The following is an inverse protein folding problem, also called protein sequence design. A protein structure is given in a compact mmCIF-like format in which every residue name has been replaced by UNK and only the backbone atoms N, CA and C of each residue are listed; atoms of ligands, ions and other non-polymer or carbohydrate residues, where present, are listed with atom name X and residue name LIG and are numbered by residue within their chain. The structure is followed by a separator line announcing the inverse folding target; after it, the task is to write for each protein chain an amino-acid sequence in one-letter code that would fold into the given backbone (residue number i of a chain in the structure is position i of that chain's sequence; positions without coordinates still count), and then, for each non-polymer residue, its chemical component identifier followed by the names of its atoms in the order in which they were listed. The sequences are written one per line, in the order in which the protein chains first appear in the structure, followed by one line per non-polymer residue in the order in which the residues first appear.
data_IF_154138899967
#
_entry.id   IF_154138899967
#
_cell.length_a   1.000
_cell.length_b   1.000
_cell.length_c   1.000
_cell.angle_alpha   90.00
_cell.angle_beta   90.00
_cell.angle_gamma   90.00
#
_symmetry.space_group_name_H-M   'P 1'
#
loop_
_entity.id
_entity.type
_entity.pdbx_description
1 polymer ?
#
# COMPACT_ATOMS: atom_id res chain seq x y z
N UNK A 1 40.99 57.96 36.50
CA UNK A 1 39.66 57.49 35.76
C UNK A 1 39.07 56.04 36.17
N UNK A 2 37.69 56.03 37.09
CA UNK A 2 36.77 56.23 36.14
C UNK A 2 36.64 54.90 35.07
N UNK A 3 35.74 53.84 35.20
CA UNK A 3 34.27 53.93 35.32
C UNK A 3 34.55 52.48 36.01
N UNK A 4 32.66 52.35 36.12
CA UNK A 4 31.88 51.16 36.85
C UNK A 4 31.73 50.67 35.58
N UNK A 5 30.74 49.31 35.85
CA UNK A 5 30.16 48.82 35.44
C UNK A 5 29.76 47.74 35.26
N UNK A 6 28.79 46.31 35.14
CA UNK A 6 27.65 45.91 35.89
C UNK A 6 27.09 44.55 35.43
N UNK A 7 26.84 44.09 36.20
CA UNK A 7 25.66 42.85 35.89
C UNK A 7 24.87 42.53 34.53
N UNK A 8 25.38 41.54 33.42
CA UNK A 8 23.79 40.97 32.58
C UNK A 8 24.21 39.67 32.72
N UNK A 9 22.56 39.07 33.49
CA UNK A 9 22.20 37.89 33.72
C UNK A 9 21.75 37.41 32.54
N UNK A 10 22.18 36.37 31.64
CA UNK A 10 21.67 35.88 30.55
C UNK A 10 20.37 35.04 31.05
N UNK A 11 19.20 35.75 30.95
CA UNK A 11 17.66 35.08 31.44
C UNK A 11 17.51 34.47 30.15
N UNK A 12 17.68 32.65 30.70
CA UNK A 12 16.62 31.76 29.25
C UNK A 12 15.65 31.88 29.42
N UNK A 13 14.95 32.71 28.61
CA UNK A 13 13.32 32.56 28.16
C UNK A 13 13.21 31.19 27.47
N UNK A 14 12.85 30.07 28.33
CA UNK A 14 12.33 29.01 27.67
C UNK A 14 10.60 28.96 27.38
N UNK A 15 10.58 29.02 26.24
CA UNK A 15 9.49 29.45 25.13
C UNK A 15 8.74 28.19 25.15
N UNK A 16 7.79 27.96 26.42
CA UNK A 16 7.21 26.99 26.05
C UNK A 16 6.01 27.12 25.08
N UNK A 17 6.36 26.31 24.20
CA UNK A 17 5.54 25.98 22.70
C UNK A 17 4.48 25.16 23.35
N UNK A 18 3.21 25.18 23.98
CA UNK A 18 1.89 24.51 23.80
C UNK A 18 1.54 24.25 22.65
N UNK A 19 1.78 22.99 22.40
CA UNK A 19 1.27 22.58 20.95
C UNK A 19 -0.21 22.03 21.68
N UNK A 20 -1.21 23.05 21.29
CA UNK A 20 -2.49 22.50 21.17
C UNK A 20 -2.45 21.83 19.65
N UNK A 21 -2.54 20.38 20.41
CA UNK A 21 -3.06 19.37 19.31
C UNK A 21 -4.32 19.95 19.19
N UNK A 22 -4.68 20.62 17.74
CA UNK A 22 -6.27 20.72 17.50
C UNK A 22 -6.85 18.91 17.80
N UNK A 23 -7.66 18.40 18.32
CA UNK A 23 -8.60 17.01 18.42
C UNK A 23 -8.90 17.50 17.53
N UNK A 24 -9.31 16.70 16.53
CA UNK A 24 -10.54 16.75 15.08
C UNK A 24 -11.74 16.33 16.50
N UNK A 25 -12.95 17.10 15.68
CA UNK A 25 -14.14 17.03 16.08
C UNK A 25 -14.56 15.53 15.75
N UNK A 26 -14.44 14.89 16.68
CA UNK A 26 -15.01 13.34 16.92
C UNK A 26 -16.23 13.45 16.40
N UNK A 27 -16.90 13.43 15.68
CA UNK A 27 -18.83 12.85 15.18
C UNK A 27 -18.96 12.09 13.78
N UNK A 28 -17.81 11.24 14.54
CA UNK A 28 -17.88 9.34 12.97
C UNK A 28 -19.27 8.97 13.81
N UNK A 29 -19.40 8.07 13.09
CA UNK A 29 -20.75 7.08 13.97
C UNK A 29 -20.31 5.79 14.59
N UNK A 30 -19.49 5.87 14.97
CA UNK A 30 -18.20 4.78 15.98
C UNK A 30 -17.17 4.26 14.63
N UNK A 31 -17.69 4.28 13.45
CA UNK A 31 -17.10 3.27 12.70
C UNK A 31 -15.40 3.28 12.83
N UNK A 32 -15.35 4.98 12.09
CA UNK A 32 -13.57 5.62 12.41
C UNK A 32 -13.29 5.91 13.38
N UNK A 33 -12.01 4.92 14.44
CA UNK A 33 -11.65 4.97 15.66
C UNK A 33 -9.95 5.91 14.85
N UNK A 34 -9.97 7.47 15.06
CA UNK A 34 -8.59 7.93 14.78
C UNK A 34 -7.44 7.95 16.00
N UNK A 35 -6.85 7.51 15.48
CA UNK A 35 -5.41 7.39 16.61
C UNK A 35 -5.01 8.68 17.27
N UNK A 36 -4.81 8.56 18.81
CA UNK A 36 -4.27 9.68 19.47
C UNK A 36 -2.93 9.63 20.03
N UNK A 37 -2.19 8.56 19.12
CA UNK A 37 -0.85 7.93 19.90
C UNK A 37 0.06 9.75 19.70
N UNK A 38 1.14 9.47 20.76
CA UNK A 38 1.95 10.05 21.47
C UNK A 38 3.17 10.04 19.71
N UNK A 39 3.93 11.36 19.83
CA UNK A 39 5.05 11.40 19.22
C UNK A 39 5.95 9.92 18.94
N UNK A 40 6.62 9.80 17.83
CA UNK A 40 7.09 8.47 17.42
C UNK A 40 8.50 8.39 18.68
N UNK A 41 8.68 7.37 19.39
CA UNK A 41 10.22 7.49 19.71
C UNK A 41 11.41 8.04 19.07
N UNK A 42 12.03 8.91 19.68
CA UNK A 42 13.51 9.52 19.28
C UNK A 42 14.43 8.12 18.52
N UNK A 43 14.11 6.73 18.88
CA UNK A 43 15.01 5.72 18.77
C UNK A 43 14.88 5.34 16.99
N UNK A 44 13.38 5.38 16.54
CA UNK A 44 12.90 5.20 15.53
C UNK A 44 13.06 6.62 14.69
N UNK A 45 13.52 7.37 14.35
CA UNK A 45 13.95 8.48 13.43
C UNK A 45 14.04 7.80 12.43
N UNK A 46 13.79 8.08 11.16
CA UNK A 46 14.22 7.62 10.20
C UNK A 46 13.71 6.40 9.79
N UNK A 47 13.16 5.90 10.42
CA UNK A 47 12.58 4.58 10.01
C UNK A 47 11.63 4.70 9.26
N UNK A 48 11.72 3.97 7.83
CA UNK A 48 10.48 3.65 6.90
C UNK A 48 9.84 2.41 6.40
N UNK A 49 9.14 2.10 5.92
CA UNK A 49 8.38 0.92 4.93
C UNK A 49 8.84 1.04 3.60
N UNK A 50 10.33 0.10 3.20
CA UNK A 50 11.16 0.29 2.28
C UNK A 50 10.29 -0.36 0.91
N UNK A 51 9.98 -1.77 1.06
CA UNK A 51 9.47 -2.26 0.22
C UNK A 51 8.62 -3.55 0.85
N UNK A 52 7.89 -4.12 0.00
CA UNK A 52 7.07 -5.80 0.09
C UNK A 52 7.55 -6.76 -0.03
N UNK A 53 7.79 -8.15 0.34
CA UNK A 53 8.57 -9.32 -0.64
C UNK A 53 7.46 -10.20 -0.90
N UNK A 54 7.39 -10.46 -2.06
CA UNK A 54 6.03 -11.34 -2.70
C UNK A 54 7.23 -12.08 -3.65
N UNK A 55 6.62 -13.72 -2.90
CA UNK A 55 7.56 -14.76 -3.69
C UNK A 55 7.13 -15.85 -4.95
N UNK A 56 7.55 -15.31 -5.89
CA UNK A 56 7.20 -15.99 -7.34
C UNK A 56 7.23 -17.09 -7.72
N UNK A 57 6.72 -17.61 -8.40
CA UNK A 57 7.09 -19.01 -9.22
C UNK A 57 7.49 -18.34 -10.88
N UNK A 58 6.99 -17.21 -11.19
CA UNK A 58 7.30 -16.79 -12.73
C UNK A 58 7.35 -15.59 -12.11
N UNK A 59 8.85 -15.34 -12.27
CA UNK A 59 9.22 -14.06 -12.41
C UNK A 59 9.07 -12.80 -13.44
N UNK A 60 9.30 -13.25 -14.74
CA UNK A 60 8.61 -12.50 -16.09
C UNK A 60 7.29 -12.35 -16.40
N UNK A 61 6.52 -12.97 -15.94
CA UNK A 61 4.73 -12.69 -15.51
C UNK A 61 4.70 -11.19 -14.77
N UNK A 62 5.35 -11.40 -13.16
CA UNK A 62 5.25 -10.27 -12.15
C UNK A 62 5.83 -9.52 -12.84
N UNK A 63 7.17 -9.16 -13.03
CA UNK A 63 7.77 -8.65 -13.97
C UNK A 63 7.16 -7.61 -15.02
N UNK A 64 6.53 -8.29 -15.97
CA UNK A 64 5.29 -7.64 -16.76
C UNK A 64 4.46 -6.82 -16.17
N UNK A 65 3.66 -7.27 -15.33
CA UNK A 65 2.74 -7.03 -14.56
C UNK A 65 2.57 -5.62 -13.67
N UNK A 66 3.96 -5.42 -13.05
CA UNK A 66 4.67 -4.41 -11.97
C UNK A 66 4.84 -3.91 -13.04
N UNK A 67 5.67 -3.94 -14.01
CA UNK A 67 6.45 -3.25 -14.65
C UNK A 67 6.07 -2.39 -16.11
N UNK A 68 5.16 -3.46 -16.55
CA UNK A 68 5.08 -2.98 -18.25
C UNK A 68 3.45 -2.54 -18.02
N UNK A 69 2.61 -3.61 -17.30
CA UNK A 69 1.19 -2.66 -17.08
C UNK A 69 0.94 -1.50 -16.03
N UNK A 70 1.65 -1.83 -14.81
CA UNK A 70 1.63 -1.17 -13.94
C UNK A 70 2.24 -0.25 -13.55
N UNK A 71 3.37 0.36 -14.51
CA UNK A 71 4.61 1.35 -15.26
C UNK A 71 5.67 1.30 -14.38
N UNK A 72 5.70 0.49 -13.17
CA UNK A 72 7.19 0.26 -12.38
C UNK A 72 7.81 0.15 -12.86
N UNK A 73 9.16 0.60 -12.67
CA UNK A 73 11.01 0.23 -13.38
C UNK A 73 11.35 -0.01 -12.84
N UNK A 74 11.71 -1.61 -13.23
CA UNK A 74 13.09 -2.38 -12.78
C UNK A 74 14.11 -1.92 -11.99
N UNK A 75 14.35 -1.63 -11.11
CA UNK A 75 15.78 -0.73 -10.27
C UNK A 75 17.01 -1.94 -10.62
N UNK A 76 16.87 -3.34 -10.33
CA UNK A 76 17.43 -4.10 -10.82
C UNK A 76 17.15 -5.62 -10.84
N UNK A 77 17.88 -6.72 -11.02
CA UNK A 77 17.83 -8.35 -11.21
C UNK A 77 19.28 -8.91 -10.31
N UNK A 78 18.77 -9.08 -9.04
CA UNK A 78 20.05 -9.62 -8.40
C UNK A 78 19.58 -10.79 -8.65
N UNK A 79 20.86 -11.66 -9.43
CA UNK A 79 20.81 -12.98 -9.98
C UNK A 79 21.83 -13.50 -8.77
N UNK A 80 21.52 -13.92 -7.43
CA UNK A 80 22.29 -14.36 -6.83
C UNK A 80 22.87 -16.16 -7.00
N UNK A 81 22.14 -16.92 -6.78
CA UNK A 81 22.91 -18.26 -7.79
C UNK A 81 21.79 -18.53 -9.34
N UNK A 82 21.91 -19.32 -9.82
CA UNK A 82 21.50 -19.74 -11.07
C UNK A 82 19.79 -20.12 -10.95
N UNK A 83 19.15 -20.47 -9.70
CA UNK A 83 18.09 -20.81 -9.89
C UNK A 83 17.44 -19.82 -8.84
N UNK A 84 17.98 -19.29 -8.13
CA UNK A 84 17.57 -17.83 -7.06
C UNK A 84 17.71 -16.52 -7.51
N UNK A 85 16.69 -15.55 -7.34
CA UNK A 85 16.74 -14.43 -7.71
C UNK A 85 16.20 -13.21 -7.12
N UNK A 86 16.35 -12.17 -6.92
CA UNK A 86 15.58 -11.03 -6.51
C UNK A 86 15.89 -9.91 -6.91
N UNK A 87 14.38 -9.22 -7.45
CA UNK A 87 14.29 -8.29 -8.59
C UNK A 87 13.67 -7.24 -7.47
N UNK A 88 13.69 -6.05 -8.06
CA UNK A 88 13.20 -4.85 -7.55
C UNK A 88 12.56 -3.82 -8.24
N UNK A 89 11.15 -3.69 -8.42
CA UNK A 89 10.43 -2.72 -9.04
C UNK A 89 10.03 -1.42 -7.95
N UNK A 90 9.81 -0.35 -8.72
CA UNK A 90 9.28 0.76 -8.01
C UNK A 90 8.78 1.96 -8.75
N UNK A 91 8.28 2.82 -8.98
CA UNK A 91 8.02 3.90 -9.26
C UNK A 91 8.94 4.79 -9.31
N UNK A 92 8.77 5.93 -10.26
CA UNK A 92 9.98 7.00 -10.25
C UNK A 92 9.38 8.28 -9.07
N UNK A 93 10.18 8.80 -8.64
CA UNK A 93 9.45 9.47 -7.32
C UNK A 93 9.63 10.87 -8.02
N UNK A 94 9.95 11.51 -8.93
CA UNK A 94 9.60 12.83 -9.55
C UNK A 94 8.24 13.14 -10.57
N UNK A 95 7.59 11.61 -10.74
CA UNK A 95 6.99 11.57 -11.69
C UNK A 95 5.37 11.09 -11.87
N UNK A 96 4.79 11.25 -10.44
CA UNK A 96 3.26 10.81 -10.45
C UNK A 96 2.23 11.56 -11.27
N UNK A 97 2.47 12.53 -11.58
CA UNK A 97 2.50 13.23 -13.15
C UNK A 97 2.39 12.36 -14.37
N UNK A 98 3.41 11.51 -14.78
CA UNK A 98 3.90 11.10 -15.63
C UNK A 98 5.06 11.66 -16.58
N UNK A 99 5.29 12.93 -15.84
CA UNK A 99 6.45 13.71 -16.24
C UNK A 99 8.10 13.34 -15.92
N UNK A 100 8.00 12.89 -14.45
CA UNK A 100 9.13 12.07 -14.00
C UNK A 100 9.47 10.99 -14.65
N UNK A 101 11.12 11.02 -14.98
CA UNK A 101 11.39 9.93 -15.64
C UNK A 101 13.18 9.10 -14.59
N UNK A 102 13.09 8.39 -14.23
CA UNK A 102 14.33 7.75 -13.11
C UNK A 102 14.86 6.42 -14.11
N UNK A 103 16.01 6.21 -14.22
CA UNK A 103 16.56 4.91 -14.81
C UNK A 103 16.80 3.82 -14.23
N UNK A 104 17.01 2.87 -13.91
CA UNK A 104 17.11 1.76 -13.32
C UNK A 104 18.51 1.78 -11.75
N UNK A 105 19.62 2.31 -12.61
CA UNK A 105 20.38 2.82 -11.69
C UNK A 105 20.53 3.80 -10.91
N UNK A 106 19.70 5.08 -11.17
CA UNK A 106 19.04 6.34 -10.63
C UNK A 106 18.24 5.60 -9.30
N UNK A 107 17.36 4.85 -9.83
CA UNK A 107 16.67 4.33 -8.26
C UNK A 107 17.19 3.57 -7.75
N UNK A 108 17.99 2.76 -8.39
CA UNK A 108 18.97 1.57 -7.17
C UNK A 108 20.13 2.19 -6.69
N UNK A 109 20.57 3.36 -6.92
CA UNK A 109 21.53 4.14 -6.62
C UNK A 109 20.68 4.54 -4.65
N UNK A 110 19.27 5.28 -4.72
CA UNK A 110 18.19 5.62 -4.03
C UNK A 110 17.33 4.65 -3.36
N UNK A 111 17.79 3.65 -3.58
CA UNK A 111 16.63 2.44 -3.67
C UNK A 111 16.47 2.71 -1.52
N UNK A 112 17.44 2.68 -1.05
CA UNK A 112 17.16 2.81 0.52
C UNK A 112 16.45 3.89 1.05
N UNK A 113 15.85 4.91 0.44
CA UNK A 113 15.30 6.13 0.62
C UNK A 113 14.37 6.35 -0.52
N UNK A 114 13.87 5.28 -1.10
CA UNK A 114 12.36 5.12 -1.66
C UNK A 114 11.47 4.36 -0.74
N UNK A 115 10.47 4.53 -1.42
CA UNK A 115 9.51 3.86 -0.91
C UNK A 115 8.28 3.17 -1.83
N UNK A 116 7.55 2.22 -1.19
CA UNK A 116 6.78 1.35 -1.87
C UNK A 116 7.47 0.64 -3.00
N UNK A 117 8.47 0.14 -2.72
CA UNK A 117 9.05 -0.94 -3.52
C UNK A 117 8.35 -2.16 -3.59
N UNK A 118 8.60 -2.99 -4.73
CA UNK A 118 7.92 -4.05 -4.51
C UNK A 118 9.45 -5.55 -5.20
N UNK A 119 9.23 -6.37 -3.32
CA UNK A 119 11.04 -7.15 -4.01
C UNK A 119 9.78 -8.18 -4.44
N UNK A 120 10.75 -9.00 -5.77
CA UNK A 120 10.06 -9.92 -6.18
C UNK A 120 11.13 -11.30 -6.20
N UNK A 121 10.85 -11.81 -5.38
CA UNK A 121 11.48 -13.52 -5.07
C UNK A 121 11.62 -15.01 -5.75
N UNK A 122 12.34 -14.78 -6.41
CA UNK A 122 12.24 -16.49 -7.07
C UNK A 122 12.75 -17.50 -6.56
N UNK A 123 12.75 -19.01 -6.51
CA UNK A 123 13.33 -19.98 -6.87
C UNK A 123 12.95 -20.83 -7.99
N UNK A 124 13.65 -21.02 -9.14
CA UNK A 124 12.99 -21.42 -9.98
C UNK A 124 12.78 -22.65 -9.94
N UNK A 125 13.48 -23.98 -9.13
CA UNK A 125 13.61 -25.34 -9.48
C UNK A 125 12.55 -25.91 -7.92
N UNK A 126 12.09 -24.94 -7.31
CA UNK A 126 10.72 -25.08 -6.42
C UNK A 126 9.99 -26.18 -6.67
N UNK A 127 9.48 -26.87 -6.38
CA UNK A 127 8.50 -27.67 -6.56
C UNK A 127 7.28 -27.02 -5.36
N UNK A 128 7.34 -25.92 -5.06
CA UNK A 128 6.40 -25.82 -3.68
C UNK A 128 5.17 -25.11 -4.24
N UNK A 129 3.87 -25.25 -4.00
CA UNK A 129 2.63 -24.76 -4.40
C UNK A 129 2.24 -23.53 -3.82
N UNK A 130 3.05 -22.44 -3.80
CA UNK A 130 2.18 -21.08 -3.35
C UNK A 130 0.86 -20.48 -3.71
N UNK A 131 -0.02 -20.50 -1.90
CA UNK A 131 -1.13 -20.51 -2.12
C UNK A 131 -0.99 -19.02 -1.98
N UNK A 132 -1.99 -18.19 -3.43
CA UNK A 132 -2.53 -16.86 -3.53
C UNK A 132 -3.66 -16.90 -2.52
N UNK A 133 -3.41 -15.07 -2.37
CA UNK A 133 -4.24 -15.26 -0.90
C UNK A 133 -5.83 -14.70 -1.19
N UNK A 134 -6.17 -14.76 -3.00
CA UNK A 134 -7.56 -14.25 -3.27
C UNK A 134 -7.86 -16.44 -3.41
N UNK A 135 -6.90 -17.00 -3.25
CA UNK A 135 -6.90 -18.54 -3.27
C UNK A 135 -7.30 -18.90 -2.02
N UNK A 136 -6.56 -18.84 -1.26
CA UNK A 136 -7.07 -19.45 0.18
C UNK A 136 -6.34 -17.91 1.10
N UNK A 137 -6.88 -17.52 1.92
CA UNK A 137 -6.85 -16.90 3.50
C UNK A 137 -5.52 -16.96 3.64
N UNK A 138 -4.45 -15.88 3.56
CA UNK A 138 -3.08 -16.44 4.37
C UNK A 138 -2.86 -14.63 5.01
N UNK A 139 -1.81 -14.76 5.26
CA UNK A 139 -1.22 -13.13 6.21
C UNK A 139 -1.09 -12.10 5.64
N UNK A 140 -1.31 -12.82 4.26
CA UNK A 140 -0.65 -11.51 3.40
C UNK A 140 -1.80 -10.70 2.43
N UNK A 141 -2.70 -10.23 2.96
CA UNK A 141 -3.68 -9.35 1.89
C UNK A 141 -3.45 -9.07 0.96
N UNK A 142 -3.05 -7.96 0.20
CA UNK A 142 -3.13 -6.97 -0.74
C UNK A 142 -1.70 -6.18 -0.34
N UNK A 143 -1.53 -5.09 -1.37
CA UNK A 143 -1.25 -4.23 -1.59
C UNK A 143 -1.74 -2.98 -2.44
N UNK A 144 -2.03 -1.58 -1.83
CA UNK A 144 -2.85 -0.78 -1.95
C UNK A 144 -1.77 -0.11 -3.38
N UNK A 145 -2.57 0.56 -4.62
CA UNK A 145 -2.23 1.62 -5.15
C UNK A 145 -3.15 3.04 -5.30
N UNK A 146 -2.77 4.08 -5.52
CA UNK A 146 -3.28 4.83 -5.67
C UNK A 146 -3.34 5.29 -7.08
N UNK A 147 -4.48 5.79 -7.54
CA UNK A 147 -4.36 6.18 -9.49
C UNK A 147 -5.27 7.53 -9.27
N UNK A 148 -4.58 8.60 -10.13
CA UNK A 148 -5.38 9.67 -10.36
C UNK A 148 -6.66 9.35 -10.96
N UNK A 149 -7.28 8.44 -11.32
CA UNK A 149 -8.73 8.22 -12.45
C UNK A 149 -8.92 6.86 -12.47
N UNK A 150 -9.70 6.11 -11.42
CA UNK A 150 -10.08 4.66 -11.45
C UNK A 150 -10.95 4.31 -12.17
N UNK A 151 -11.63 5.04 -12.85
CA UNK A 151 -12.47 4.39 -14.13
C UNK A 151 -11.67 4.34 -15.08
N UNK A 152 -10.89 5.10 -15.83
CA UNK A 152 -9.84 5.10 -16.32
C UNK A 152 -9.12 4.07 -15.99
N UNK A 153 -8.38 3.50 -15.04
CA UNK A 153 -7.38 2.76 -14.57
C UNK A 153 -8.39 1.16 -14.77
N UNK A 154 -9.64 0.93 -14.38
CA UNK A 154 -10.39 0.17 -14.76
C UNK A 154 -10.38 -0.48 -16.02
N UNK A 155 -10.46 0.71 -17.15
CA UNK A 155 -10.40 -0.08 -18.40
C UNK A 155 -9.06 -0.12 -18.97
N UNK A 156 -8.40 0.67 -18.43
CA UNK A 156 -6.86 0.26 -18.93
C UNK A 156 -6.56 -1.29 -18.80
N UNK A 157 -6.99 -1.54 -17.12
CA UNK A 157 -6.52 -2.87 -16.85
C UNK A 157 -7.15 -3.96 -17.33
N UNK A 158 -9.09 -3.32 -17.98
CA UNK A 158 -9.81 -4.53 -18.66
C UNK A 158 -9.32 -4.60 -20.00
N UNK A 159 -8.86 -3.76 -20.61
CA UNK A 159 -8.19 -4.10 -22.20
C UNK A 159 -6.21 -4.83 -22.16
N UNK A 160 -6.25 -4.54 -20.97
CA UNK A 160 -4.66 -5.49 -20.63
C UNK A 160 -4.90 -7.13 -20.59
N UNK A 161 -6.87 -7.49 -20.18
CA UNK A 161 -6.78 -8.86 -19.71
C UNK A 161 -6.13 -8.79 -18.10
N UNK A 162 -5.96 -7.69 -17.05
CA UNK A 162 -6.07 -7.97 -15.84
C UNK A 162 -7.36 -8.53 -15.39
N UNK A 163 -7.19 -9.51 -14.54
CA UNK A 163 -8.18 -10.12 -13.53
C UNK A 163 -8.55 -9.21 -12.62
N UNK A 164 -9.78 -8.25 -12.85
CA UNK A 164 -10.51 -7.80 -11.92
C UNK A 164 -11.92 -8.77 -10.98
N UNK A 165 -11.01 -8.41 -9.77
CA UNK A 165 -11.84 -9.34 -9.11
C UNK A 165 -12.82 -8.75 -8.34
N UNK A 166 -13.05 -7.37 -8.01
CA UNK A 166 -13.96 -6.38 -7.51
C UNK A 166 -13.48 -5.10 -8.68
N UNK A 167 -14.84 -4.67 -9.16
CA UNK A 167 -15.07 -3.60 -10.32
C UNK A 167 -15.36 -2.49 -9.31
N UNK A 168 -15.09 -1.35 -9.51
CA UNK A 168 -15.52 0.32 -9.07
C UNK A 168 -16.90 0.34 -9.46
N UNK A 169 -17.28 0.88 -7.98
CA UNK A 169 -18.84 1.31 -7.65
C UNK A 169 -19.67 0.00 -7.70
N UNK A 170 -19.39 -1.40 -7.72
CA UNK A 170 -19.83 -2.70 -8.05
C UNK A 170 -19.86 -2.82 -5.99
N UNK A 171 -20.95 -3.54 -5.92
CA UNK A 171 -21.31 -3.70 -3.93
C UNK A 171 -20.93 -4.94 -4.38
N UNK A 172 -20.50 -5.07 -3.09
CA UNK A 172 -19.78 -7.26 -2.56
C UNK A 172 -20.80 -7.20 -1.78
N UNK A 173 -21.76 -8.48 -2.77
CA UNK A 173 -22.81 -9.03 -2.16
C UNK A 173 -22.40 -10.68 -1.45
N UNK A 174 -21.38 -11.36 -1.64
CA UNK A 174 -21.12 -12.38 -1.05
C UNK A 174 -19.86 -12.93 -0.17
N UNK A 175 -19.59 -13.48 0.58
CA UNK A 175 -18.86 -14.26 1.35
C UNK A 175 -18.33 -14.95 0.65
N UNK A 176 -17.97 -15.80 -0.47
CA UNK A 176 -17.10 -16.47 -0.72
C UNK A 176 -16.73 -16.27 -1.95
N UNK A 177 -15.05 -16.75 -3.09
CA UNK A 177 -14.17 -16.05 -3.66
C UNK A 177 -13.07 -15.39 -3.37
N UNK A 178 -12.20 -14.83 -4.61
CA UNK A 178 -11.25 -14.31 -4.78
C UNK A 178 -11.10 -12.97 -3.73
N UNK A 179 -11.80 -12.25 -3.65
CA UNK A 179 -11.82 -10.79 -3.21
C UNK A 179 -12.08 -11.16 -1.60
N UNK A 180 -12.89 -12.61 -1.25
CA UNK A 180 -13.59 -12.50 0.54
C UNK A 180 -12.01 -13.26 1.42
N UNK A 181 -11.55 -13.96 -0.15
CA UNK A 181 -10.75 -15.12 0.54
C UNK A 181 -9.41 -14.07 0.63
N UNK A 182 -8.93 -13.27 0.07
CA UNK A 182 -8.04 -12.08 0.16
C UNK A 182 -8.10 -10.72 1.67
N UNK A 183 -9.56 -11.10 2.43
CA UNK A 183 -9.42 -10.26 3.39
C UNK A 183 -9.78 -10.95 3.97
N UNK A 184 -9.66 -12.44 4.34
CA UNK A 184 -9.72 -13.94 5.60
C UNK A 184 -10.85 -13.87 5.76
N UNK A 185 -12.13 -13.38 5.17
CA UNK A 185 -13.43 -13.41 5.45
C UNK A 185 -14.17 -14.64 4.34
N UNK A 186 -13.35 -14.89 3.37
CA UNK A 186 -13.39 -16.34 2.71
C UNK A 186 -13.67 -17.29 3.08
N UNK A 187 -14.44 -18.45 1.77
CA UNK A 187 -14.79 -19.68 2.40
C UNK A 187 -14.16 -20.86 3.70
N UNK A 188 -12.43 -20.66 3.79
CA UNK A 188 -11.90 -20.88 4.84
C UNK A 188 -11.45 -20.01 6.12
N UNK A 189 -11.98 -18.58 5.95
CA UNK A 189 -12.83 -18.22 7.42
C UNK A 189 -13.76 -18.73 8.00
N UNK A 190 -14.11 -19.23 9.45
CA UNK A 190 -14.56 -20.12 10.20
C UNK A 190 -16.20 -19.93 9.94
N UNK A 191 -17.25 -20.75 10.53
CA UNK A 191 -18.65 -20.43 10.03
C UNK A 191 -19.39 -19.25 10.58
N UNK A 192 -18.87 -18.32 11.21
CA UNK A 192 -19.84 -17.30 11.99
C UNK A 192 -20.46 -16.23 10.76
N UNK A 193 -21.75 -17.22 10.06
CA UNK A 193 -22.20 -16.52 9.07
C UNK A 193 -22.78 -14.89 9.46
N UNK A 194 -23.69 -15.22 11.03
CA UNK A 194 -24.40 -13.95 11.41
C UNK A 194 -22.73 -12.73 11.03
N UNK A 195 -22.26 -13.00 11.63
CA UNK A 195 -21.10 -12.17 11.50
C UNK A 195 -20.28 -11.66 9.99
N UNK A 196 -20.65 -12.34 9.15
CA UNK A 196 -20.63 -12.07 7.56
C UNK A 196 -21.08 -11.01 6.96
N UNK A 197 -22.49 -11.79 7.39
CA UNK A 197 -23.64 -11.31 6.85
C UNK A 197 -24.31 -9.73 7.27
N UNK A 198 -23.24 -9.20 8.60
CA UNK A 198 -23.22 -7.95 9.40
C UNK A 198 -22.30 -6.94 8.48
N UNK A 199 -21.45 -7.83 8.46
CA UNK A 199 -19.98 -7.12 7.63
C UNK A 199 -20.74 -6.48 5.79
N UNK A 200 -21.09 -7.76 5.39
CA UNK A 200 -21.61 -7.22 4.22
C UNK A 200 -22.66 -5.58 4.21
N UNK A 201 -23.12 -5.84 4.69
CA UNK A 201 -24.17 -4.80 5.48
C UNK A 201 -23.29 -3.18 5.58
N UNK A 202 -22.12 -3.26 6.11
CA UNK A 202 -21.57 -2.64 6.41
C UNK A 202 -19.86 -2.16 5.84
N UNK A 203 -19.78 -2.75 4.68
CA UNK A 203 -18.90 -2.54 3.88
C UNK A 203 -18.77 -1.04 3.67
N UNK A 204 -20.03 -0.99 3.09
CA UNK A 204 -20.20 0.69 2.12
C UNK A 204 -20.07 2.07 3.41
N UNK A 205 -19.71 1.54 4.71
CA UNK A 205 -19.14 2.46 5.95
C UNK A 205 -17.79 2.63 5.62
N UNK A 206 -16.82 1.65 5.06
CA UNK A 206 -15.58 1.67 5.07
C UNK A 206 -15.13 2.49 3.55
N UNK A 207 -16.50 2.69 2.32
CA UNK A 207 -16.17 3.06 1.16
C UNK A 207 -15.47 1.87 0.08
N UNK A 208 -15.82 0.42 0.46
CA UNK A 208 -15.41 -0.59 -0.40
C UNK A 208 -15.72 -0.75 -1.56
N UNK A 209 -16.57 -0.08 -1.94
CA UNK A 209 -17.63 0.02 -3.60
C UNK A 209 -16.76 1.35 -4.59
N UNK A 210 -16.20 2.04 -3.52
CA UNK A 210 -15.23 3.14 -4.42
C UNK A 210 -13.53 2.77 -4.65
N UNK A 211 -13.33 1.20 -4.25
CA UNK A 211 -11.73 0.71 -4.82
C UNK A 211 -12.04 -0.40 -5.58
N UNK A 212 -10.85 -0.65 -6.65
CA UNK A 212 -10.85 -1.57 -7.44
C UNK A 212 -9.84 -2.50 -7.02
N UNK A 213 -10.29 -4.26 -7.37
CA UNK A 213 -9.82 -5.26 -6.92
C UNK A 213 -9.11 -5.63 -8.26
N UNK A 214 -7.98 -6.40 -8.16
CA UNK A 214 -7.61 -6.96 -9.30
C UNK A 214 -6.50 -8.14 -8.68
N UNK A 215 -6.15 -8.73 -9.57
CA UNK A 215 -4.80 -10.63 -9.08
C UNK A 215 -4.20 -9.65 -10.36
N UNK A 216 -2.49 -9.92 -9.18
CA UNK A 216 -1.59 -10.11 -10.23
C UNK A 216 -1.58 -11.51 -10.67
N UNK A 217 -0.17 -11.69 -11.01
CA UNK A 217 -0.18 -12.93 -12.04
C UNK A 217 0.06 -14.64 -11.04
N UNK A 218 0.45 -13.99 -9.85
CA UNK A 218 0.42 -15.22 -9.05
C UNK A 218 -1.19 -15.28 -8.02
N UNK A 219 -1.54 -14.50 -8.10
CA UNK A 219 -2.77 -14.62 -7.31
C UNK A 219 -2.75 -13.74 -5.85
N UNK A 220 -1.95 -12.96 -5.89
CA UNK A 220 -2.28 -11.92 -5.29
C UNK A 220 -2.98 -10.70 -5.33
N UNK A 221 -3.82 -10.27 -4.04
CA UNK A 221 -4.77 -9.20 -4.54
C UNK A 221 -3.96 -7.77 -4.58
N UNK A 222 -4.48 -7.19 -5.60
CA UNK A 222 -3.86 -5.59 -5.82
C UNK A 222 -4.88 -4.81 -5.73
N UNK A 223 -5.20 -3.69 -4.52
CA UNK A 223 -6.35 -2.71 -3.96
C UNK A 223 -5.56 -1.59 -4.95
N UNK A 224 -6.95 -0.56 -5.50
CA UNK A 224 -6.52 0.46 -6.19
C UNK A 224 -7.72 1.40 -5.75
N UNK A 225 -7.31 2.45 -5.27
CA UNK A 225 -8.01 3.46 -5.26
C UNK A 225 -7.84 4.90 -5.81
N UNK A 226 -8.85 5.63 -5.79
CA UNK A 226 -8.63 6.81 -6.44
C UNK A 226 -7.77 7.86 -5.55
N UNK A 227 -6.80 8.52 -6.49
CA UNK A 227 -6.34 9.46 -5.34
C UNK A 227 -6.87 10.54 -4.61
N UNK A 228 -8.29 11.23 -5.56
CA UNK A 228 -9.11 12.51 -4.97
C UNK A 228 -10.16 11.63 -4.57
N UNK A 229 -10.62 11.70 -3.35
CA UNK A 229 -12.07 10.22 -3.39
C UNK A 229 -12.95 11.27 -3.61
N UNK A 230 -14.23 10.72 -4.40
CA UNK A 230 -15.21 11.67 -4.78
C UNK A 230 -15.91 12.45 -3.81
N UNK A 231 -16.48 13.54 -4.16
CA UNK A 231 -16.83 14.31 -3.25
C UNK A 231 -18.25 13.77 -2.31
N UNK A 232 -18.74 12.85 -2.86
CA UNK A 232 -19.85 12.33 -2.16
C UNK A 232 -19.23 10.85 -1.13
N UNK A 233 -17.69 10.81 -1.01
CA UNK A 233 -16.98 9.76 0.03
C UNK A 233 -17.22 10.40 0.80
N UNK A 234 -17.22 9.44 2.12
CA UNK A 234 -17.30 9.90 3.78
C UNK A 234 -15.95 9.47 4.23
N UNK A 235 -14.46 8.84 3.09
CA UNK A 235 -13.41 8.56 3.05
C UNK A 235 -12.80 9.66 3.02
#
# INVERSE_FOLDING_TARGET
MQYYRLFQGLLTFILASSVYSCAPSGDGDGVFVFGNDGPAPAATLGYAINHFGLTTTNLENMKHFYGNILGMRLLFDAHVTPEYSVTYLGYAQGGRNGTGFQTGPELAAAKNNLYGLIELVQFNVSSDHLHASTQRSNTFSHIGLIVPDIVKAQAYLEEHNVPIIKRYETPVTGFTGPLQNAFGIGEYAGKHTAAKEALIKAQSLIGLEMLLMVEDPDGNMVEIQQQDPPTSSTL
#
